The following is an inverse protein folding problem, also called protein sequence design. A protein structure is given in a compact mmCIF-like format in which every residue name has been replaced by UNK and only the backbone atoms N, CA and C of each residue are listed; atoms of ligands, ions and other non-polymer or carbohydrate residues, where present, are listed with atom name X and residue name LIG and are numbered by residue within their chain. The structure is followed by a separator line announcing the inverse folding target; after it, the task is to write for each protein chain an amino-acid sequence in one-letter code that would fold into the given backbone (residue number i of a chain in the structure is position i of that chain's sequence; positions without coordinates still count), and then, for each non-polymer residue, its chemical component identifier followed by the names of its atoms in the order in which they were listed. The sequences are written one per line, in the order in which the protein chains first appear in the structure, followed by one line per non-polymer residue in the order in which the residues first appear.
data_IF_842685363187
#
_entry.id   IF_842685363187
#
_cell.length_a   1.000
_cell.length_b   1.000
_cell.length_c   1.000
_cell.angle_alpha   90.00
_cell.angle_beta   90.00
_cell.angle_gamma   90.00
#
_symmetry.space_group_name_H-M   'P 1'
#
loop_
_entity.id
_entity.type
_entity.pdbx_description
1 polymer ?
#
# COMPACT_ATOMS: atom_id res chain seq x y z
N UNK A 1 -2.60 -31.13 -18.59
CA UNK A 1 -1.99 -30.06 -17.61
C UNK A 1 -3.48 -28.77 -18.02
N UNK A 2 -3.89 -27.74 -17.02
CA UNK A 2 -3.69 -26.75 -17.30
C UNK A 2 -3.03 -25.62 -17.90
N UNK A 3 -3.13 -24.82 -19.12
CA UNK A 3 -2.71 -24.04 -19.68
C UNK A 3 -2.49 -22.60 -18.45
N UNK A 4 -0.94 -22.57 -18.36
CA UNK A 4 -0.52 -21.35 -17.62
C UNK A 4 -1.05 -20.34 -18.05
N UNK A 5 -1.48 -19.32 -17.36
CA UNK A 5 -2.18 -17.75 -17.57
C UNK A 5 -0.99 -17.56 -18.70
N UNK A 6 -1.10 -16.57 -19.68
CA UNK A 6 -0.04 -15.59 -20.05
C UNK A 6 0.72 -14.40 -19.73
N UNK A 7 -0.26 -13.95 -18.38
CA UNK A 7 0.87 -12.42 -17.62
C UNK A 7 1.35 -13.67 -16.82
N UNK A 8 1.27 -14.98 -16.37
CA UNK A 8 1.96 -16.05 -15.52
C UNK A 8 3.58 -15.95 -16.30
N UNK A 9 3.83 -15.75 -17.78
CA UNK A 9 4.79 -16.18 -18.10
C UNK A 9 5.68 -15.24 -18.66
N UNK A 10 5.55 -13.88 -18.13
CA UNK A 10 6.28 -13.09 -18.87
C UNK A 10 6.46 -12.32 -17.37
N UNK A 11 8.04 -11.91 -17.79
CA UNK A 11 8.87 -11.26 -17.08
C UNK A 11 7.89 -10.18 -16.60
N UNK A 12 6.39 -9.66 -17.22
CA UNK A 12 6.14 -8.31 -17.05
C UNK A 12 5.34 -7.80 -15.41
N UNK A 13 5.83 -6.70 -15.02
CA UNK A 13 4.70 -6.69 -13.50
C UNK A 13 3.06 -6.52 -14.09
N UNK A 14 2.20 -7.04 -13.56
CA UNK A 14 0.75 -6.90 -13.14
C UNK A 14 0.09 -6.35 -12.19
N UNK A 15 -0.65 -5.38 -12.71
CA UNK A 15 -1.09 -4.91 -11.37
C UNK A 15 -2.47 -4.99 -11.78
N UNK A 16 -3.52 -5.76 -10.60
CA UNK A 16 -4.67 -5.43 -10.68
C UNK A 16 -5.39 -4.49 -9.52
N UNK A 17 -6.04 -3.88 -10.23
CA UNK A 17 -6.94 -2.45 -9.25
C UNK A 17 -8.17 -3.27 -9.21
N UNK A 18 -8.63 -3.64 -8.12
CA UNK A 18 -9.94 -4.00 -7.66
C UNK A 18 -11.53 -3.10 -7.86
N UNK A 19 -12.16 -3.01 -8.17
CA UNK A 19 -13.49 -2.23 -8.39
C UNK A 19 -14.08 -2.88 -7.36
N UNK A 20 -13.95 -2.11 -5.88
CA UNK A 20 -14.61 -2.76 -4.98
C UNK A 20 -15.16 -1.87 -4.20
N UNK A 21 -15.81 -0.75 -4.99
CA UNK A 21 -16.56 0.58 -4.72
C UNK A 21 -15.47 1.43 -3.95
N UNK A 22 -15.85 1.54 -2.51
CA UNK A 22 -15.49 2.62 -1.75
C UNK A 22 -14.26 1.77 -1.01
N UNK A 23 -13.32 2.21 -0.59
CA UNK A 23 -12.15 1.18 -0.26
C UNK A 23 -11.05 1.20 -0.95
N UNK A 24 -10.73 0.25 -1.07
CA UNK A 24 -9.07 -0.33 -1.60
C UNK A 24 -8.95 -1.46 -1.73
N UNK A 25 -8.53 -2.16 -3.06
CA UNK A 25 -7.96 -3.92 -2.57
C UNK A 25 -7.40 -4.01 -4.14
N UNK A 26 -5.67 -3.94 -3.99
CA UNK A 26 -5.15 -3.87 -4.99
C UNK A 26 -4.09 -4.86 -5.13
N UNK A 27 -3.73 -6.06 -5.85
CA UNK A 27 -2.72 -6.90 -6.30
C UNK A 27 -1.50 -6.62 -7.36
N UNK A 28 -0.41 -6.77 -6.52
CA UNK A 28 0.70 -6.80 -7.36
C UNK A 28 1.47 -8.06 -8.06
N UNK A 29 1.30 -8.76 -9.17
CA UNK A 29 2.47 -9.60 -9.61
C UNK A 29 3.67 -9.10 -9.69
N UNK A 30 4.95 -9.16 -8.99
CA UNK A 30 6.17 -8.34 -9.91
C UNK A 30 6.41 -9.36 -10.93
N UNK A 31 7.64 -9.26 -11.54
CA UNK A 31 8.53 -9.75 -12.66
C UNK A 31 8.87 -11.07 -12.37
N UNK A 32 9.11 -11.33 -10.62
CA UNK A 32 9.67 -12.48 -10.42
C UNK A 32 8.68 -13.31 -9.77
N UNK A 33 7.23 -13.04 -10.13
CA UNK A 33 5.86 -13.79 -9.82
C UNK A 33 5.36 -13.71 -8.36
N UNK A 34 5.86 -13.03 -7.77
CA UNK A 34 5.64 -12.78 -6.30
C UNK A 34 4.40 -11.78 -6.27
N UNK A 35 3.52 -12.38 -5.02
CA UNK A 35 2.44 -11.43 -5.00
C UNK A 35 2.92 -10.32 -3.49
N UNK A 36 2.24 -9.05 -3.83
CA UNK A 36 2.22 -8.18 -3.07
C UNK A 36 0.87 -7.18 -3.15
N UNK A 37 -0.12 -8.04 -1.97
CA UNK A 37 -1.25 -7.67 -1.73
C UNK A 37 -1.47 -6.41 -0.83
N UNK A 38 -1.95 -4.80 -1.05
CA UNK A 38 -2.15 -3.39 -0.49
C UNK A 38 -3.79 -3.56 -0.54
N UNK A 39 -4.11 -3.64 1.05
CA UNK A 39 -5.49 -3.35 1.30
C UNK A 39 -6.64 -4.57 1.00
N UNK A 40 -7.57 -4.83 1.78
CA UNK A 40 -8.35 -6.08 1.69
C UNK A 40 -9.72 -5.97 1.96
N UNK A 41 -10.22 -4.76 1.01
CA UNK A 41 -11.92 -4.03 0.40
C UNK A 41 -12.33 -5.11 -0.30
N UNK A 42 -13.74 -5.21 -0.77
CA UNK A 42 -14.86 -5.73 -0.95
C UNK A 42 -15.54 -5.18 -1.12
N UNK A 43 -16.69 -5.45 -1.87
CA UNK A 43 -18.17 -4.90 -2.77
C UNK A 43 -18.73 -6.24 -1.99
N UNK A 44 -20.42 -5.99 -2.36
CA UNK A 44 -20.97 -6.25 -2.07
C UNK A 44 -21.51 -8.00 -3.10
N UNK A 45 -20.98 -7.57 -4.23
CA UNK A 45 -20.57 -8.35 -5.06
C UNK A 45 -19.77 -9.00 -5.84
N UNK A 46 -18.40 -8.41 -5.68
CA UNK A 46 -17.17 -9.22 -5.45
C UNK A 46 -15.92 -8.64 -4.35
N UNK A 47 -15.35 -10.09 -4.21
CA UNK A 47 -14.21 -10.18 -3.25
C UNK A 47 -12.91 -10.71 -4.45
N UNK A 48 -12.19 -9.47 -3.79
CA UNK A 48 -11.20 -9.35 -4.71
C UNK A 48 -10.25 -10.72 -4.06
N UNK A 49 -10.49 -11.23 -2.85
CA UNK A 49 -9.57 -12.34 -2.24
C UNK A 49 -9.86 -13.72 -2.68
N UNK A 50 -11.30 -13.85 -3.05
CA UNK A 50 -11.59 -15.39 -3.83
C UNK A 50 -11.70 -15.16 -5.03
N UNK A 51 -11.48 -14.16 -5.89
CA UNK A 51 -10.78 -14.21 -7.22
C UNK A 51 -9.57 -14.00 -7.57
N UNK A 52 -8.52 -13.75 -5.94
CA UNK A 52 -7.16 -14.28 -6.39
C UNK A 52 -6.81 -15.55 -6.09
N UNK A 53 -7.35 -15.79 -5.13
CA UNK A 53 -7.58 -17.54 -4.85
C UNK A 53 -7.27 -18.06 -5.69
N UNK A 54 -8.74 -17.95 -6.36
CA UNK A 54 -9.17 -19.06 -7.58
C UNK A 54 -8.05 -18.87 -8.92
N UNK A 55 -7.72 -17.95 -9.38
CA UNK A 55 -7.40 -17.47 -10.32
C UNK A 55 -6.21 -16.95 -10.81
N UNK A 56 -5.48 -16.64 -9.62
CA UNK A 56 -4.03 -16.21 -9.46
C UNK A 56 -2.91 -16.76 -8.62
N UNK A 57 -3.35 -17.27 -7.47
CA UNK A 57 -2.52 -17.59 -6.38
C UNK A 57 -2.13 -19.04 -6.93
N UNK A 58 -2.80 -19.77 -7.40
CA UNK A 58 -2.20 -20.89 -7.70
C UNK A 58 -1.22 -21.09 -8.75
N UNK A 59 -0.83 -19.99 -9.43
CA UNK A 59 0.19 -19.51 -10.65
C UNK A 59 1.38 -18.91 -9.99
N UNK A 60 1.69 -18.71 -8.78
CA UNK A 60 2.58 -17.65 -7.78
C UNK A 60 3.78 -18.39 -7.59
N UNK A 61 4.86 -17.68 -7.63
CA UNK A 61 6.21 -18.71 -6.98
C UNK A 61 5.91 -18.30 -5.81
N UNK A 62 6.70 -18.78 -4.95
CA UNK A 62 6.86 -18.94 -3.28
C UNK A 62 7.75 -18.10 -2.93
N UNK A 63 7.71 -17.05 -2.11
CA UNK A 63 8.62 -16.46 -1.11
C UNK A 63 8.70 -16.38 0.03
N UNK A 64 9.74 -17.40 0.39
CA UNK A 64 9.73 -17.59 1.54
C UNK A 64 8.71 -18.37 2.35
N UNK A 65 8.47 -19.52 1.33
CA UNK A 65 6.97 -20.30 1.27
C UNK A 65 5.83 -20.01 1.57
N UNK A 66 5.95 -19.02 1.15
CA UNK A 66 4.43 -17.97 0.98
C UNK A 66 4.02 -17.50 -0.39
N UNK A 67 2.86 -17.95 -0.80
CA UNK A 67 2.13 -17.55 -2.40
C UNK A 67 2.03 -16.00 -2.31
N UNK A 68 1.72 -15.30 -0.88
CA UNK A 68 1.87 -13.55 -0.80
C UNK A 68 3.22 -13.51 -0.35
N UNK A 69 4.21 -12.50 -0.76
CA UNK A 69 5.88 -12.08 -0.30
C UNK A 69 4.91 -11.26 0.80
N UNK A 70 4.34 -10.12 0.63
CA UNK A 70 3.56 -9.08 1.10
C UNK A 70 2.22 -8.79 1.25
N UNK A 71 1.96 -8.61 2.57
CA UNK A 71 0.56 -8.09 2.71
C UNK A 71 0.80 -6.55 3.61
N UNK A 72 -0.02 -5.47 2.78
CA UNK A 72 0.27 -4.16 3.11
C UNK A 72 -1.09 -3.65 3.41
N UNK A 73 -1.91 -3.09 4.62
CA UNK A 73 -2.83 -2.87 4.86
C UNK A 73 -2.11 -1.28 5.45
N UNK A 74 -2.79 -0.22 4.54
CA UNK A 74 -2.45 1.09 4.59
C UNK A 74 -2.58 2.10 5.58
N UNK A 75 -3.98 1.32 6.15
CA UNK A 75 -4.47 2.25 7.86
C UNK A 75 -5.68 1.42 7.97
N UNK A 76 -5.81 1.65 9.11
CA UNK A 76 -6.74 0.72 10.09
C UNK A 76 -8.61 1.10 9.92
N UNK A 77 -8.69 1.55 8.49
CA UNK A 77 -9.87 1.96 8.49
C UNK A 77 -10.96 0.56 7.80
N UNK A 78 -12.08 0.82 7.93
CA UNK A 78 -12.85 -0.41 7.63
C UNK A 78 -13.21 -0.77 6.46
N UNK A 79 -13.31 0.35 5.66
CA UNK A 79 -13.51 -0.14 4.20
C UNK A 79 -11.86 -0.52 3.62
N UNK A 80 -10.71 -0.37 4.10
CA UNK A 80 -9.94 -1.05 3.84
C UNK A 80 -9.32 -2.60 4.42
N UNK A 81 -9.76 -2.66 5.42
CA UNK A 81 -9.86 -3.67 5.88
C UNK A 81 -11.14 -5.13 6.11
N UNK A 82 -11.98 -4.93 5.35
CA UNK A 82 -13.38 -5.52 5.00
C UNK A 82 -13.15 -6.55 4.58
N UNK A 83 -12.51 -7.29 4.30
CA UNK A 83 -11.66 -9.06 4.03
C UNK A 83 -10.53 -9.47 4.89
N UNK A 84 -9.88 -8.84 6.18
CA UNK A 84 -8.74 -8.82 6.63
C UNK A 84 -8.83 -10.79 7.45
N UNK A 85 -10.52 -10.99 7.19
CA UNK A 85 -10.25 -12.31 8.18
C UNK A 85 -9.88 -13.29 6.98
N UNK A 86 -9.68 -12.93 5.63
CA UNK A 86 -8.86 -14.04 5.14
C UNK A 86 -6.96 -14.31 5.43
N UNK A 87 -6.75 -13.11 6.53
CA UNK A 87 -5.51 -13.04 6.58
C UNK A 87 -5.28 -14.41 7.76
N UNK A 88 -7.40 -14.31 8.31
CA UNK A 88 -6.87 -15.06 9.62
C UNK A 88 -6.95 -16.62 9.16
N UNK A 89 -6.30 -17.82 9.81
CA UNK A 89 -6.27 -19.12 10.08
C UNK A 89 -6.93 -19.37 11.28
N UNK A 90 -7.34 -19.84 11.29
CA UNK A 90 -7.65 -20.63 13.01
C UNK A 90 -6.29 -21.60 13.03
N UNK A 91 -5.36 -21.71 12.65
CA UNK A 91 -3.96 -22.12 12.71
C UNK A 91 -2.61 -21.54 12.72
N UNK A 92 -3.52 -20.29 12.61
CA UNK A 92 -2.28 -19.12 11.66
C UNK A 92 -1.51 -19.27 10.76
N UNK A 93 -1.29 -20.13 9.94
CA UNK A 93 -0.79 -20.90 8.66
C UNK A 93 -1.28 -21.19 7.69
N UNK A 94 -2.15 -21.66 7.48
CA UNK A 94 -2.92 -22.24 6.46
C UNK A 94 -3.69 -21.13 5.62
N UNK A 95 -3.64 -19.91 5.81
CA UNK A 95 -4.58 -18.91 4.80
C UNK A 95 -3.26 -18.82 3.59
N UNK A 96 -4.39 -18.57 2.45
CA UNK A 96 -3.37 -18.62 0.79
C UNK A 96 -2.67 -17.28 1.01
N UNK A 97 -3.39 -16.06 2.13
CA UNK A 97 -2.76 -14.83 2.33
C UNK A 97 -1.99 -14.78 3.56
N UNK A 98 -1.43 -15.90 3.88
CA UNK A 98 -0.45 -16.09 4.80
C UNK A 98 0.43 -15.10 4.03
N UNK A 99 1.27 -14.14 4.67
CA UNK A 99 2.67 -14.02 3.76
C UNK A 99 3.98 -13.99 5.10
N UNK A 100 4.81 -13.76 4.11
CA UNK A 100 6.58 -13.38 4.89
C UNK A 100 6.41 -12.08 5.92
N UNK A 101 5.86 -11.18 5.32
CA UNK A 101 6.24 -10.26 5.32
C UNK A 101 4.62 -9.30 5.53
N UNK A 102 4.79 -8.98 6.91
CA UNK A 102 3.34 -8.48 7.27
C UNK A 102 3.51 -6.76 7.33
N UNK A 103 2.50 -5.55 6.70
CA UNK A 103 2.77 -4.26 6.98
C UNK A 103 1.57 -3.41 7.22
N UNK A 104 1.78 -2.74 8.41
CA UNK A 104 0.27 -2.36 8.60
C UNK A 104 1.34 -0.96 9.92
N UNK A 105 0.32 0.22 9.95
CA UNK A 105 0.87 0.85 10.96
C UNK A 105 1.10 0.45 12.42
N UNK A 106 1.90 1.21 12.73
CA UNK A 106 3.01 0.62 13.80
C UNK A 106 1.91 0.77 15.11
N UNK A 107 1.71 -0.02 15.80
CA UNK A 107 1.17 -0.43 16.69
C UNK A 107 1.95 -1.19 18.34
N UNK A 108 2.94 -1.28 18.24
CA UNK A 108 3.81 -2.09 19.34
C UNK A 108 4.52 -0.69 20.51
N UNK A 109 3.89 -0.72 21.53
CA UNK A 109 3.70 0.99 22.59
C UNK A 109 5.39 1.09 22.43
N UNK A 110 6.14 0.39 22.92
CA UNK A 110 7.92 0.68 23.00
C UNK A 110 8.64 0.32 22.26
N UNK A 111 9.46 0.78 21.06
CA UNK A 111 10.53 0.67 20.56
C UNK A 111 11.52 1.35 21.68
N UNK A 112 12.19 0.93 22.40
CA UNK A 112 13.65 1.84 22.53
C UNK A 112 13.00 2.96 23.69
N UNK A 113 11.88 3.14 24.53
CA UNK A 113 11.42 3.91 25.09
C UNK A 113 10.51 5.38 24.95
N UNK A 114 10.51 5.15 23.43
CA UNK A 114 9.74 5.93 23.11
C UNK A 114 8.18 5.52 22.43
N UNK A 115 7.26 6.15 22.23
CA UNK A 115 5.78 6.07 22.05
C UNK A 115 5.46 5.51 20.66
N UNK A 116 5.09 4.59 20.00
CA UNK A 116 5.34 4.44 18.65
C UNK A 116 3.90 3.94 18.05
N UNK A 117 3.43 3.60 19.25
CA UNK A 117 1.64 3.01 18.95
C UNK A 117 1.17 3.71 18.42
N UNK A 118 0.06 3.47 17.02
CA UNK A 118 -1.10 3.67 17.10
C UNK A 118 -2.48 4.31 18.28
N UNK A 119 -3.05 5.29 18.12
CA UNK A 119 -3.68 5.57 19.05
C UNK A 119 -5.27 5.28 18.59
N UNK A 120 -5.32 3.84 19.20
CA UNK A 120 -6.94 3.14 18.70
C UNK A 120 -8.15 4.09 19.20
N UNK A 121 -7.66 5.18 20.33
CA UNK A 121 -8.94 5.73 20.54
C UNK A 121 -9.65 7.05 19.50
N UNK A 122 -8.29 7.14 18.23
CA UNK A 122 -9.00 8.08 17.47
C UNK A 122 -8.94 7.15 16.21
N UNK A 123 -8.93 6.13 16.21
CA UNK A 123 -9.78 5.27 15.56
C UNK A 123 -11.04 4.76 14.67
N UNK A 124 -11.73 5.76 14.39
CA UNK A 124 -13.36 5.92 14.56
C UNK A 124 -13.85 4.69 13.08
N UNK A 125 -14.03 4.34 13.34
CA UNK A 125 -15.05 3.17 12.11
C UNK A 125 -16.35 2.98 12.87
N UNK A 126 -17.16 2.58 11.59
CA UNK A 126 -18.88 2.25 11.85
C UNK A 126 -18.65 1.49 12.76
N UNK A 127 -20.16 1.48 13.60
CA UNK A 127 -20.60 0.72 14.15
C UNK A 127 -20.61 -0.90 13.49
N UNK A 128 -19.97 -2.61 14.55
CA UNK A 128 -20.14 -3.41 13.48
C UNK A 128 -18.86 -3.90 12.88
N UNK A 129 -17.97 -2.88 13.26
CA UNK A 129 -16.29 -3.32 13.03
C UNK A 129 -15.52 -3.96 13.77
N UNK A 130 -16.23 -3.60 15.37
CA UNK A 130 -15.21 -3.74 15.83
C UNK A 130 -14.23 -5.46 15.98
N UNK A 131 -14.65 -6.41 15.52
CA UNK A 131 -14.04 -7.71 15.23
C UNK A 131 -13.44 -7.58 14.43
N UNK A 132 -13.30 -6.70 13.45
CA UNK A 132 -12.44 -6.55 12.31
C UNK A 132 -11.36 -5.97 12.81
N UNK A 133 -11.24 -4.79 13.38
CA UNK A 133 -10.39 -4.16 14.04
C UNK A 133 -9.36 -4.95 15.12
N UNK A 134 -10.32 -5.93 15.78
CA UNK A 134 -9.73 -7.25 16.85
C UNK A 134 -8.80 -7.41 15.90
N UNK A 135 -9.37 -8.41 15.01
CA UNK A 135 -8.41 -9.34 14.20
C UNK A 135 -7.75 -8.67 13.45
N UNK A 136 -6.79 -7.55 12.96
CA UNK A 136 -6.67 -6.69 12.92
C UNK A 136 -5.34 -6.37 13.90
N UNK A 137 -5.41 -6.07 14.92
CA UNK A 137 -4.61 -6.38 16.30
C UNK A 137 -4.14 -7.40 16.32
N UNK A 138 -4.77 -8.57 16.56
CA UNK A 138 -4.10 -10.02 16.57
C UNK A 138 -3.27 -10.14 15.68
N UNK A 139 -3.58 -10.24 14.41
CA UNK A 139 -2.84 -10.38 13.11
C UNK A 139 -1.36 -10.25 13.23
N UNK A 140 -1.44 -9.03 14.26
CA UNK A 140 0.28 -8.37 13.70
C UNK A 140 0.57 -8.21 15.27
N UNK A 141 0.13 -8.80 16.05
CA UNK A 141 0.49 -8.28 17.37
C UNK A 141 2.36 -9.21 17.42
N UNK A 142 2.36 -10.07 16.66
CA UNK A 142 3.54 -10.85 16.81
C UNK A 142 4.64 -10.44 15.81
N UNK A 143 4.03 -9.06 14.86
CA UNK A 143 5.21 -9.03 13.87
C UNK A 143 6.38 -8.36 14.50
N UNK A 144 7.65 -8.60 13.32
CA UNK A 144 8.47 -8.22 13.51
C UNK A 144 8.85 -6.75 13.33
N UNK A 145 9.62 -6.04 14.30
CA UNK A 145 9.84 -4.73 13.74
C UNK A 145 11.27 -4.65 13.15
N UNK A 146 11.64 -3.66 12.53
CA UNK A 146 10.42 -2.77 11.73
C UNK A 146 9.77 -3.27 10.77
N UNK A 147 9.12 -2.22 10.13
CA UNK A 147 8.01 -2.76 8.69
C UNK A 147 9.59 -2.93 7.76
N UNK A 148 9.59 -3.67 6.64
CA UNK A 148 10.81 -4.19 5.59
C UNK A 148 9.70 -4.49 4.23
N UNK A 149 10.28 -4.48 3.63
CA UNK A 149 10.05 -4.71 2.12
C UNK A 149 10.69 -6.21 1.79
N UNK A 150 10.74 -6.62 0.45
CA UNK A 150 11.43 -8.38 -0.04
C UNK A 150 12.89 -7.84 0.18
N UNK A 151 13.48 -8.58 1.24
CA UNK A 151 14.31 -9.10 0.77
C UNK A 151 15.38 -9.97 -0.57
N UNK A 152 15.57 -9.10 -1.23
CA UNK A 152 16.31 -9.57 -2.46
C UNK A 152 17.59 -9.75 -2.79
N UNK A 153 17.69 -11.55 -2.52
CA UNK A 153 18.65 -12.21 -2.44
C UNK A 153 19.15 -12.88 -3.41
N UNK A 154 18.14 -12.81 -4.88
CA UNK A 154 18.74 -13.77 -5.78
C UNK A 154 19.69 -13.11 -6.60
N UNK A 155 20.26 -13.94 -7.38
CA UNK A 155 21.48 -14.21 -8.29
C UNK A 155 20.92 -13.01 -9.39
N UNK A 156 20.20 -13.32 -9.84
CA UNK A 156 19.49 -12.55 -11.17
C UNK A 156 19.20 -11.37 -10.92
N UNK A 157 19.28 -10.42 -12.06
CA UNK A 157 18.62 -8.69 -11.99
C UNK A 157 17.23 -8.83 -13.14
N UNK A 158 16.39 -8.40 -12.39
CA UNK A 158 15.33 -7.24 -12.91
C UNK A 158 15.71 -6.00 -13.28
N UNK A 159 15.98 -5.39 -14.35
CA UNK A 159 16.14 -4.13 -14.76
C UNK A 159 15.13 -3.04 -14.51
N UNK A 160 15.18 -2.43 -13.94
CA UNK A 160 14.66 -0.84 -13.16
C UNK A 160 13.09 -1.85 -12.58
N UNK A 161 13.44 -2.74 -12.17
CA UNK A 161 12.48 -3.50 -10.99
C UNK A 161 12.89 -2.82 -9.22
N UNK A 162 12.14 -2.06 -8.76
CA UNK A 162 11.91 -1.59 -7.50
C UNK A 162 10.80 -0.98 -6.60
N UNK A 163 10.82 -0.82 -5.53
CA UNK A 163 9.46 -0.46 -4.62
C UNK A 163 10.08 -0.13 -3.36
N UNK A 164 9.53 0.78 -2.57
CA UNK A 164 9.25 1.73 -1.38
C UNK A 164 8.41 1.79 -0.84
N UNK A 165 8.43 1.86 0.52
CA UNK A 165 7.65 2.00 1.36
C UNK A 165 8.00 3.35 2.32
N UNK A 166 6.87 4.08 2.18
CA UNK A 166 6.68 5.52 2.58
C UNK A 166 5.98 5.28 3.90
N UNK A 167 6.03 6.35 4.71
CA UNK A 167 4.88 5.97 6.08
C UNK A 167 5.69 7.41 7.38
N UNK A 168 4.72 7.90 8.04
CA UNK A 168 4.76 9.35 9.07
C UNK A 168 4.70 8.08 10.41
N UNK A 169 5.76 7.77 11.48
CA UNK A 169 5.17 7.39 12.47
C UNK A 169 3.94 8.04 13.18
N UNK A 170 3.10 7.25 14.02
CA UNK A 170 1.90 7.60 14.62
C UNK A 170 2.58 9.00 15.55
N UNK A 171 2.82 9.30 16.30
CA UNK A 171 2.97 10.43 17.29
C UNK A 171 3.38 10.93 16.67
N UNK A 172 3.79 11.46 15.21
CA UNK A 172 4.08 12.44 14.73
C UNK A 172 2.77 12.79 13.74
N UNK A 173 1.81 11.73 13.55
CA UNK A 173 0.49 11.46 12.82
C UNK A 173 -0.50 12.68 13.71
N UNK A 174 -0.08 12.08 14.77
CA UNK A 174 -0.77 12.96 16.04
C UNK A 174 -0.56 14.26 16.44
N UNK A 175 0.48 14.45 15.98
CA UNK A 175 1.21 16.28 16.41
C UNK A 175 0.64 16.68 14.76
N UNK A 176 0.96 16.43 13.77
CA UNK A 176 0.61 17.31 12.08
C UNK A 176 -1.18 16.80 12.39
N UNK A 177 -2.21 16.01 12.96
CA UNK A 177 -3.60 16.04 13.18
C UNK A 177 -3.87 16.39 14.43
N UNK A 178 -3.98 16.77 15.13
CA UNK A 178 -4.10 17.09 16.81
C UNK A 178 -5.86 17.12 17.05
N UNK A 179 -6.65 17.33 16.49
CA UNK A 179 -7.67 17.55 16.78
C UNK A 179 -9.39 16.17 15.74
N UNK A 180 -8.25 16.46 14.32
CA UNK A 180 -8.92 15.52 13.27
C UNK A 180 -8.55 13.93 13.32
N UNK A 181 -9.59 12.90 14.60
CA UNK A 181 -9.37 11.79 13.87
C UNK A 181 -9.59 10.90 12.86
N UNK A 182 -10.16 11.78 12.18
CA UNK A 182 -10.75 11.08 10.47
C UNK A 182 -8.91 11.43 9.66
N UNK A 183 -8.58 12.34 9.79
CA UNK A 183 -7.38 12.83 9.12
C UNK A 183 -6.03 12.62 9.99
N UNK A 184 -5.81 11.73 11.21
CA UNK A 184 -5.47 11.24 11.89
C UNK A 184 -4.74 9.39 11.21
N UNK A 185 -6.25 9.25 11.13
CA UNK A 185 -6.32 7.41 10.75
C UNK A 185 -5.81 7.14 9.18
N UNK A 186 -6.19 8.22 8.92
CA UNK A 186 -6.10 8.62 7.10
C UNK A 186 -4.09 8.84 7.01
N UNK A 187 -3.84 9.53 8.00
CA UNK A 187 -2.82 10.67 7.88
C UNK A 187 -1.35 9.33 8.31
N UNK A 188 -1.99 7.98 8.96
CA UNK A 188 -1.08 6.81 8.86
C UNK A 188 -0.56 5.97 8.03
N UNK A 189 -1.52 6.61 6.36
CA UNK A 189 -1.64 5.66 5.06
C UNK A 189 0.21 5.09 4.88
N UNK A 190 0.67 3.89 4.77
CA UNK A 190 1.69 3.75 4.32
C UNK A 190 1.44 3.63 2.72
N UNK A 191 2.26 5.01 1.83
CA UNK A 191 2.28 4.68 0.61
C UNK A 191 3.36 3.72 -0.07
N UNK A 192 2.82 3.09 -0.88
CA UNK A 192 3.40 2.27 -2.07
C UNK A 192 4.09 2.99 -3.19
N UNK A 193 5.25 3.22 -3.19
CA UNK A 193 6.00 3.76 -5.26
C UNK A 193 6.60 1.91 -5.66
N UNK A 194 6.17 1.84 -6.68
CA UNK A 194 6.21 0.78 -7.19
C UNK A 194 6.60 1.60 -8.91
N UNK A 195 7.88 0.88 -9.21
CA UNK A 195 8.84 1.00 -10.79
C UNK A 195 9.21 -0.12 -11.28
N UNK A 196 8.55 -0.18 -12.47
CA UNK A 196 9.39 -1.41 -13.55
C UNK A 196 9.71 -0.96 -14.76
N UNK A 197 10.54 -0.63 -15.30
CA UNK A 197 10.88 -0.44 -16.28
C UNK A 197 11.03 1.78 -16.28
N UNK A 198 10.63 2.00 -17.16
CA UNK A 198 9.99 3.34 -17.10
C UNK A 198 8.23 3.91 -16.80
N UNK A 199 7.83 2.69 -16.67
CA UNK A 199 6.46 2.61 -15.49
C UNK A 199 6.66 2.64 -14.16
N UNK A 200 5.53 3.79 -13.51
CA UNK A 200 5.78 3.70 -11.91
C UNK A 200 4.33 3.93 -11.17
N UNK A 201 4.02 3.61 -10.63
CA UNK A 201 2.91 3.58 -9.79
C UNK A 201 3.06 4.15 -8.23
N UNK A 202 1.66 5.34 -7.67
CA UNK A 202 2.12 5.32 -6.35
C UNK A 202 0.54 5.24 -5.89
N UNK A 203 0.80 4.25 -5.34
CA UNK A 203 -0.24 3.76 -3.98
C UNK A 203 -0.39 4.57 -2.69
N UNK A 204 -1.24 5.38 -2.70
CA UNK A 204 -1.13 6.24 -1.12
C UNK A 204 -2.22 6.21 -0.03
N UNK A 205 -2.79 4.51 -0.04
CA UNK A 205 -3.87 4.47 0.42
C UNK A 205 -5.12 5.73 0.82
N UNK A 206 -5.50 6.53 1.65
CA UNK A 206 -6.09 7.88 2.00
C UNK A 206 -5.24 9.09 2.65
N UNK A 207 -4.13 8.64 2.03
CA UNK A 207 -3.31 10.06 2.84
C UNK A 207 -3.33 11.02 2.82
N UNK A 208 -3.98 12.03 3.81
CA UNK A 208 -3.80 13.31 3.77
C UNK A 208 -3.06 14.32 3.43
N UNK A 209 -3.29 15.72 2.66
CA UNK A 209 -1.99 16.13 2.11
C UNK A 209 -1.09 16.63 2.97
N UNK A 210 -1.40 17.22 4.27
CA UNK A 210 -0.29 17.17 5.20
C UNK A 210 0.48 16.11 5.42
N UNK A 211 -0.07 14.63 6.01
CA UNK A 211 0.81 14.44 5.80
C UNK A 211 1.97 13.83 4.76
N UNK A 212 1.34 14.07 3.54
CA UNK A 212 1.83 12.95 2.38
C UNK A 212 2.87 14.74 2.03
N UNK A 213 2.36 16.06 2.13
CA UNK A 213 3.58 16.95 2.40
C UNK A 213 4.97 16.66 3.00
N UNK A 214 4.75 16.09 4.32
CA UNK A 214 5.65 15.70 5.39
C UNK A 214 6.49 14.74 5.10
N UNK A 215 5.64 13.82 4.12
CA UNK A 215 6.38 12.67 3.66
C UNK A 215 7.15 13.61 2.17
N UNK A 216 6.78 14.16 1.57
CA UNK A 216 7.83 14.76 0.25
C UNK A 216 8.76 15.42 0.80
N UNK A 217 8.73 16.26 1.87
CA UNK A 217 9.70 16.82 2.46
C UNK A 217 10.96 16.82 3.18
N UNK A 218 10.84 14.98 3.23
CA UNK A 218 11.98 14.59 4.63
C UNK A 218 11.51 14.40 6.01
N UNK A 219 10.19 14.95 6.59
CA UNK A 219 9.87 15.52 7.38
C UNK A 219 10.33 14.71 8.72
N UNK A 220 10.53 15.28 9.94
CA UNK A 220 10.97 14.18 11.38
C UNK A 220 10.04 13.07 11.29
N UNK A 221 10.16 11.81 11.54
CA UNK A 221 9.59 10.47 11.71
C UNK A 221 9.04 10.06 10.99
N UNK A 222 9.69 10.64 9.60
CA UNK A 222 9.02 9.69 7.95
C UNK A 222 10.34 8.59 8.40
N UNK A 223 9.93 7.26 8.18
CA UNK A 223 10.27 6.03 7.90
C UNK A 223 10.10 5.67 5.91
N UNK A 224 11.39 5.11 5.86
CA UNK A 224 11.51 4.40 4.40
C UNK A 224 11.73 2.67 4.53
N UNK A 225 11.35 2.14 3.77
CA UNK A 225 11.71 0.84 3.24
C UNK A 225 11.68 0.45 1.92
N UNK A 226 12.93 -0.12 1.20
CA UNK A 226 13.01 -0.04 -0.49
C UNK A 226 13.89 -1.34 -0.56
N UNK A 227 13.50 -1.67 -1.53
CA UNK A 227 13.88 -2.57 -2.27
C UNK A 227 14.34 -2.55 -4.19
N UNK A 228 15.46 -3.19 -3.90
CA UNK A 228 15.76 -2.71 -5.44
C UNK A 228 16.18 -4.12 -6.45
N UNK A 229 15.80 -4.73 -7.02
CA UNK A 229 15.49 -6.01 -7.54
C UNK A 229 16.82 -6.00 -8.87
N UNK A 230 17.58 -5.60 -8.33
CA UNK A 230 18.98 -5.67 -8.67
C UNK A 230 20.24 -6.19 -7.87
N UNK A 231 21.11 -7.28 -8.11
CA UNK A 231 22.11 -7.31 -7.55
C UNK A 231 23.17 -6.76 -7.01
N UNK A 232 23.50 -6.41 -8.05
CA UNK A 232 24.94 -5.25 -7.39
C UNK A 232 24.06 -4.27 -6.58
N UNK A 233 23.06 -3.48 -6.82
CA UNK A 233 22.75 -2.39 -6.28
C UNK A 233 22.03 -2.84 -4.71
N UNK A 234 21.17 -3.98 -4.71
CA UNK A 234 20.94 -4.72 -3.72
C UNK A 234 22.58 -4.62 -2.89
N UNK A 235 23.44 -4.93 -3.18
CA UNK A 235 24.62 -5.74 -2.33
C UNK A 235 25.13 -4.22 -2.03
N UNK A 236 25.45 -3.15 -2.53
CA UNK A 236 25.42 -1.88 -2.21
C UNK A 236 24.70 -1.27 -0.97
N UNK A 237 23.72 -1.78 -1.13
CA UNK A 237 22.86 -1.40 0.18
C UNK A 237 21.88 -2.67 0.88
N UNK A 238 22.53 -3.30 1.53
CA UNK A 238 21.89 -4.49 2.12
C UNK A 238 20.83 -4.39 2.51
N UNK A 239 20.46 -2.76 3.84
CA UNK A 239 19.72 -2.85 4.84
C UNK A 239 18.99 -2.00 3.90
N UNK A 240 18.13 -1.60 3.32
CA UNK A 240 17.73 -0.28 2.15
C UNK A 240 16.03 -1.13 2.78
N UNK A 241 15.60 -2.62 2.61
CA UNK A 241 14.85 -3.27 2.69
C UNK A 241 14.01 -3.51 4.40
N UNK A 242 14.42 -2.93 5.41
CA UNK A 242 14.87 -3.17 6.60
C UNK A 242 15.04 -1.91 7.69
N UNK A 243 15.62 -0.92 7.10
CA UNK A 243 16.35 0.18 8.00
C UNK A 243 16.12 1.08 7.20
N UNK A 244 15.99 2.43 8.15
CA UNK A 244 15.20 3.91 7.54
C UNK A 244 17.05 4.68 7.35
N UNK A 245 17.49 4.65 6.28
CA UNK A 245 18.65 5.67 5.71
C UNK A 245 18.91 6.41 4.79
N UNK A 246 20.44 5.82 3.95
CA UNK A 246 20.40 6.62 2.34
C UNK A 246 19.01 6.20 1.38
N UNK A 247 18.16 5.20 1.34
CA UNK A 247 17.18 5.28 0.48
C UNK A 247 17.16 6.38 -0.31
N UNK A 248 16.23 6.49 -1.54
CA UNK A 248 15.48 7.69 -2.35
C UNK A 248 14.70 7.96 -1.56
N UNK A 249 14.53 9.59 -1.44
CA UNK A 249 12.96 9.98 -1.03
C UNK A 249 12.12 9.57 -1.91
N UNK A 250 10.34 10.06 -1.80
CA UNK A 250 9.63 10.02 -2.63
C UNK A 250 9.61 10.87 -3.26
N UNK A 251 10.26 12.33 -3.38
CA UNK A 251 10.24 13.62 -3.89
C UNK A 251 11.30 13.13 -5.14
N UNK A 252 12.14 12.66 -4.79
CA UNK A 252 13.36 12.02 -5.46
C UNK A 252 12.91 11.69 -6.47
N UNK A 253 12.23 10.18 -6.29
CA UNK A 253 11.89 9.08 -7.67
C UNK A 253 10.71 10.16 -8.15
N UNK A 254 9.52 10.55 -7.97
CA UNK A 254 8.86 11.51 -8.44
C UNK A 254 9.27 12.58 -9.51
N UNK A 255 10.21 13.18 -9.20
CA UNK A 255 10.93 14.07 -9.57
C UNK A 255 11.99 13.27 -10.86
N UNK A 256 12.41 12.58 -10.62
CA UNK A 256 12.97 11.47 -11.21
C UNK A 256 12.73 10.69 -12.36
N UNK A 257 11.65 10.24 -12.14
CA UNK A 257 11.31 8.88 -13.20
C UNK A 257 9.75 9.43 -13.66
N UNK A 258 9.18 10.75 -12.89
CA UNK A 258 7.50 10.96 -13.17
C UNK A 258 6.95 9.69 -12.22
N UNK A 259 5.38 9.93 -12.63
CA UNK A 259 4.72 9.22 -12.75
C UNK A 259 3.65 8.69 -13.25
N UNK A 260 3.44 7.39 -13.68
CA UNK A 260 2.88 6.86 -14.89
C UNK A 260 1.24 6.67 -14.36
N UNK A 261 1.13 6.18 -13.03
CA UNK A 261 -0.38 5.71 -12.83
C UNK A 261 -0.13 6.44 -10.93
N UNK A 262 -0.89 7.05 -11.19
CA UNK A 262 -1.75 7.56 -9.86
C UNK A 262 -2.97 6.81 -9.06
N UNK A 263 -2.93 6.28 -7.82
CA UNK A 263 -4.51 5.84 -7.65
C UNK A 263 -4.37 6.76 -6.54
N UNK A 264 -5.43 7.55 -6.81
CA UNK A 264 -6.25 8.94 -6.09
C UNK A 264 -6.21 8.64 -4.15
N UNK A 265 -5.39 9.30 -3.46
CA UNK A 265 -5.74 9.11 -2.39
C UNK A 265 -7.37 9.25 -1.72
N UNK A 266 -7.36 8.74 -0.96
CA UNK A 266 -9.09 8.65 -0.29
C UNK A 266 -10.07 8.73 -1.10
N UNK A 267 -9.78 8.01 -1.84
CA UNK A 267 -10.86 8.12 -2.99
C UNK A 267 -11.21 9.11 -4.10
N UNK A 268 -10.05 9.84 -4.10
CA UNK A 268 -10.26 11.18 -5.40
C UNK A 268 -10.60 12.27 -4.58
N UNK A 269 -11.32 12.44 -3.03
CA UNK A 269 -11.93 13.03 -2.62
C UNK A 269 -10.97 14.53 -2.63
N UNK A 270 -11.45 15.56 -2.09
CA UNK A 270 -11.00 16.96 -2.22
C UNK A 270 -9.74 16.56 -1.11
N UNK A 271 -10.30 16.19 0.10
CA UNK A 271 -9.67 15.71 1.34
C UNK A 271 -8.09 15.11 1.05
N UNK A 272 -8.21 14.28 0.40
CA UNK A 272 -6.97 13.72 -0.03
C UNK A 272 -6.15 14.17 -1.73
N UNK A 273 -6.65 15.53 -2.50
CA UNK A 273 -6.15 16.21 -3.43
C UNK A 273 -4.99 16.94 -2.46
N UNK A 274 -3.74 16.79 -2.89
CA UNK A 274 -2.49 17.32 -2.69
C UNK A 274 -1.60 17.74 -4.02
N UNK A 275 -1.62 19.43 -3.43
CA UNK A 275 -0.56 20.33 -4.36
C UNK A 275 0.45 19.86 -4.71
N UNK A 276 1.18 19.64 -3.21
CA UNK A 276 2.36 19.53 -3.15
C UNK A 276 2.94 18.00 -4.26
N UNK A 277 1.90 17.34 -3.70
CA UNK A 277 2.74 15.95 -4.80
C UNK A 277 2.37 16.45 -6.14
N UNK A 278 1.45 17.45 -6.61
CA UNK A 278 1.53 17.55 -8.13
C UNK A 278 2.73 17.86 -8.35
N UNK A 279 3.20 19.29 -7.49
CA UNK A 279 4.07 20.07 -7.93
C UNK A 279 5.88 19.03 -7.83
N UNK A 280 5.49 17.90 -7.00
CA UNK A 280 6.91 17.30 -7.21
C UNK A 280 7.29 16.32 -8.68
N UNK A 281 6.09 16.48 -8.80
CA UNK A 281 5.97 15.59 -10.17
C UNK A 281 7.10 16.04 -11.30
N UNK A 282 7.73 15.03 -11.70
CA UNK A 282 8.58 15.29 -13.37
C UNK A 282 6.84 15.66 -14.19
N UNK A 283 7.38 16.42 -15.14
CA UNK A 283 5.92 17.47 -15.50
C UNK A 283 4.46 18.00 -14.93
N UNK A 284 4.87 17.85 -13.54
CA UNK A 284 3.71 18.62 -12.89
C UNK A 284 2.62 17.43 -12.98
N UNK A 285 2.08 16.46 -13.22
CA UNK A 285 1.12 15.90 -14.13
C UNK A 285 1.42 14.08 -14.07
N UNK A 286 0.61 13.30 -13.44
CA UNK A 286 0.49 11.55 -13.63
C UNK A 286 0.18 11.38 -15.59
N UNK A 287 0.70 10.29 -16.02
CA UNK A 287 -0.30 10.02 -17.12
C UNK A 287 -1.30 9.55 -17.03
N UNK A 288 -2.34 8.78 -15.94
CA UNK A 288 -3.27 8.13 -15.25
C UNK A 288 -3.19 8.47 -14.31
N UNK A 289 -4.86 8.60 -13.77
CA UNK A 289 -5.19 8.94 -12.46
C UNK A 289 -6.34 7.59 -12.22
N UNK A 290 -6.15 6.66 -11.60
CA UNK A 290 -6.99 5.29 -11.43
C UNK A 290 -7.92 6.03 -9.64
N UNK A 291 -9.34 6.43 -9.50
CA UNK A 291 -10.19 6.85 -8.44
C UNK A 291 -10.71 5.54 -8.40
N UNK A 292 -10.49 4.80 -7.08
CA UNK A 292 -11.42 3.68 -6.04
C UNK A 292 -12.75 4.57 -5.71
N UNK A 293 -13.81 4.61 -6.03
CA UNK A 293 -15.20 5.14 -5.46
C UNK A 293 -16.47 4.26 -6.31
N UNK A 294 -17.41 4.46 -5.48
CA UNK A 294 -18.52 3.99 -5.86
C UNK A 294 -19.30 5.41 -6.44
N UNK A 295 -20.39 5.49 -7.17
CA UNK A 295 -20.98 6.62 -7.81
C UNK A 295 -21.85 7.25 -6.53
N UNK A 296 -21.49 8.75 -6.66
CA UNK A 296 -22.06 9.26 -5.56
C UNK A 296 -23.91 9.46 -5.70
N UNK A 297 -24.47 9.01 -5.01
CA UNK A 297 -26.20 8.65 -4.52
C UNK A 297 -27.06 9.77 -3.77
N UNK A 298 -25.80 10.28 -3.03
CA UNK A 298 -26.54 11.46 -2.16
C UNK A 298 -25.19 12.18 -1.62
N UNK A 299 -25.58 13.55 -1.16
CA UNK A 299 -25.06 14.38 -0.84
C UNK A 299 -23.38 14.35 0.06
N UNK A 300 -23.87 13.16 1.34
CA UNK A 300 -22.82 12.75 1.88
C UNK A 300 -21.77 11.69 1.54
N UNK A 301 -22.05 11.42 0.54
CA UNK A 301 -21.30 10.26 -0.14
C UNK A 301 -19.68 10.89 -1.07
N UNK A 302 -19.16 12.36 -0.40
CA UNK A 302 -18.19 13.31 -0.70
C UNK A 302 -18.47 13.80 -2.06
N UNK A 303 -17.61 14.73 -2.63
CA UNK A 303 -17.05 14.60 -3.63
C UNK A 303 -16.03 14.44 -4.55
N UNK A 304 -15.49 13.87 -5.50
CA UNK A 304 -14.15 13.61 -6.34
C UNK A 304 -13.70 15.06 -6.68
N UNK A 305 -12.77 15.25 -6.22
CA UNK A 305 -11.63 16.74 -6.69
C UNK A 305 -12.01 16.86 -8.24
N UNK A 306 -12.86 17.80 -8.47
CA UNK A 306 -11.99 18.53 -9.95
C UNK A 306 -10.91 18.36 -10.69
N UNK A 307 -9.92 18.98 -9.41
CA UNK A 307 -8.60 19.26 -10.20
C UNK A 307 -7.83 17.73 -10.61
N UNK A 308 -8.58 16.67 -10.20
CA UNK A 308 -7.91 15.55 -10.73
C UNK A 308 -8.22 15.43 -12.20
N UNK A 309 -6.93 15.31 -13.07
CA UNK A 309 -6.99 14.97 -14.63
C UNK A 309 -8.32 14.43 -15.23
N UNK A 310 -9.16 14.62 -15.69
CA UNK A 310 -10.75 13.39 -15.71
C UNK A 310 -10.02 12.63 -17.00
N UNK A 311 -9.65 11.58 -16.85
CA UNK A 311 -9.14 10.76 -17.58
C UNK A 311 -10.41 9.29 -17.37
N UNK A 312 -11.22 9.42 -18.23
CA UNK A 312 -12.05 8.03 -17.83
C UNK A 312 -11.58 7.03 -18.81
N UNK A 313 -11.42 5.68 -17.86
CA UNK A 313 -11.15 4.55 -18.12
C UNK A 313 -12.73 3.58 -18.30
N UNK A 314 -13.25 3.52 -18.83
CA UNK A 314 -14.05 2.84 -19.10
C UNK A 314 -13.81 1.26 -19.03
N UNK A 315 -13.78 0.62 -18.68
CA UNK A 315 -13.54 -0.79 -18.63
C UNK A 315 -14.62 -1.90 -19.53
N UNK A 316 -13.81 -2.35 -20.58
CA UNK A 316 -14.46 -3.45 -20.62
C UNK A 316 -14.21 -4.59 -20.18
#
# INVERSE_FOLDING_TARGET
MAQLPRWAQTLQSHIWIFNVGRGLSIFIRTALNQGIMYDFSCSQDFSPTKFLAKNILPHLYEYKKCKIAQTIISHPHADHISEISCLASKDGKNSPFYSSLHTCPHDKAVLSGEQEAVNWERIKNPDGTEEKIKLYKELYASRNLPLQTICYESQRSVPNLEYGLFYVRPPVVNELHPKNDQDYGNGLSILLFYRHGIHTILIPGDITPDSLKHILDGGKGLEKRYTIFDRQKSSEHPHWHDQSNDQPSLRSLLKNHGLSILVAPHHGLKSGYSEDLYASLKNKKPNLVVISDKRHKSDTDGTIDSRYPRAYARGT
#
